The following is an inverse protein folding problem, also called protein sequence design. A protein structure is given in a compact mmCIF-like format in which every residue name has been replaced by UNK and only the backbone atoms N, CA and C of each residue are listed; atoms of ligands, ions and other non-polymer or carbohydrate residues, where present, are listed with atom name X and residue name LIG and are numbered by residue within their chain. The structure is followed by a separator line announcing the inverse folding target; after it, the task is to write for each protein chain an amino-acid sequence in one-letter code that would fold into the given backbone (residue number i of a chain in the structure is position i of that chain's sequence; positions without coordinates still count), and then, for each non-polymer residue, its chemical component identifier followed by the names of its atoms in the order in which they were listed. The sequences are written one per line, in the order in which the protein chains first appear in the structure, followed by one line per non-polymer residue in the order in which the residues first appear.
data_IF_535585740063
#
_entry.id   IF_535585740063
#
_cell.length_a   1.000
_cell.length_b   1.000
_cell.length_c   1.000
_cell.angle_alpha   90.00
_cell.angle_beta   90.00
_cell.angle_gamma   90.00
#
_symmetry.space_group_name_H-M   'P 1'
#
loop_
_entity.id
_entity.type
_entity.pdbx_description
1 polymer ?
#
# COMPACT_ATOMS: atom_id res chain seq x y z
N UNK A 1 4.05 -7.19 -3.36
CA UNK A 1 3.05 -6.92 -2.63
C UNK A 1 3.93 -8.00 -0.85
N UNK A 2 4.18 -8.93 -1.42
CA UNK A 2 5.02 -9.97 0.43
C UNK A 2 5.92 -8.61 0.71
N UNK A 3 6.88 -8.38 -0.02
CA UNK A 3 8.13 -7.92 0.55
C UNK A 3 7.59 -6.36 1.20
N UNK A 4 6.54 -5.66 0.56
CA UNK A 4 6.14 -4.64 1.61
C UNK A 4 5.43 -5.04 3.03
N UNK A 5 4.95 -6.09 2.79
CA UNK A 5 3.80 -6.33 4.25
C UNK A 5 5.09 -6.91 4.70
N UNK A 6 6.31 -7.93 4.85
CA UNK A 6 7.86 -7.74 5.43
C UNK A 6 8.07 -6.83 6.24
N UNK A 7 8.34 -5.78 5.35
CA UNK A 7 9.08 -4.42 5.73
C UNK A 7 7.61 -3.81 6.88
N UNK A 8 6.44 -3.80 6.53
CA UNK A 8 5.85 -3.40 7.54
C UNK A 8 5.78 -3.75 8.97
N UNK A 9 5.91 -5.15 9.05
CA UNK A 9 6.11 -5.37 10.28
C UNK A 9 7.64 -5.34 10.92
N UNK A 10 8.30 -4.56 10.58
CA UNK A 10 9.87 -4.22 10.98
C UNK A 10 9.52 -3.22 12.25
N UNK A 11 10.05 -3.04 13.37
CA UNK A 11 9.96 -2.17 14.51
C UNK A 11 10.10 -0.90 14.27
N UNK A 12 11.68 -0.77 14.08
CA UNK A 12 12.91 0.20 13.38
C UNK A 12 12.56 0.90 12.34
N UNK A 13 12.07 2.01 12.24
CA UNK A 13 11.33 3.10 11.44
C UNK A 13 12.23 3.36 10.42
N UNK A 14 13.96 3.46 10.50
CA UNK A 14 14.67 3.57 9.67
C UNK A 14 15.22 2.40 8.78
N UNK A 15 15.23 1.23 9.14
CA UNK A 15 14.85 -0.61 8.41
C UNK A 15 13.18 -0.55 7.90
N UNK A 16 12.68 -0.19 8.50
CA UNK A 16 11.47 -0.32 7.58
C UNK A 16 11.38 0.75 6.20
N UNK A 17 11.53 1.62 6.38
CA UNK A 17 11.97 2.52 5.12
C UNK A 17 12.53 2.20 3.83
N UNK A 18 13.86 1.72 4.72
CA UNK A 18 15.16 0.83 3.96
C UNK A 18 14.07 0.28 2.99
N UNK A 19 13.70 -1.00 3.59
CA UNK A 19 13.09 -2.05 3.02
C UNK A 19 11.57 -1.96 1.91
N UNK A 20 11.30 -0.72 2.44
CA UNK A 20 10.01 -0.18 1.61
C UNK A 20 10.70 0.15 -0.09
N UNK A 21 11.61 0.90 0.48
CA UNK A 21 12.30 1.42 -0.83
C UNK A 21 12.82 0.31 -1.78
N UNK A 22 13.70 -0.40 -0.61
CA UNK A 22 14.15 -1.54 -1.45
C UNK A 22 12.76 -2.99 -2.26
N UNK A 23 11.50 -2.89 -1.45
CA UNK A 23 10.81 -3.58 -2.44
C UNK A 23 10.21 -2.44 -3.65
N UNK A 24 10.00 -1.43 -3.41
CA UNK A 24 9.70 -0.76 -4.66
C UNK A 24 10.05 -0.81 -5.74
N UNK A 25 11.82 -0.44 -5.49
CA UNK A 25 12.58 -0.43 -6.46
C UNK A 25 13.05 -1.82 -7.34
N UNK A 26 12.46 -3.08 -6.61
CA UNK A 26 11.71 -4.44 -7.33
C UNK A 26 10.57 -4.40 -8.44
N UNK A 27 9.98 -3.19 -8.27
CA UNK A 27 8.76 -2.85 -9.51
C UNK A 27 9.38 -3.01 -11.38
N UNK A 28 8.72 -3.31 -12.04
CA UNK A 28 9.37 -3.23 -13.63
C UNK A 28 9.58 -1.68 -13.56
N UNK A 29 9.90 -1.28 -14.26
CA UNK A 29 10.23 -0.17 -14.55
C UNK A 29 9.11 1.03 -14.81
N UNK A 30 8.77 0.39 -16.10
CA UNK A 30 7.40 1.30 -16.34
C UNK A 30 6.14 1.37 -14.97
N UNK A 31 6.08 0.16 -14.30
CA UNK A 31 5.31 0.00 -13.12
C UNK A 31 5.69 1.23 -12.04
N UNK A 32 7.48 1.03 -11.70
CA UNK A 32 7.88 1.93 -10.63
C UNK A 32 7.64 3.79 -10.86
N UNK A 33 7.85 4.12 -12.27
CA UNK A 33 7.90 5.52 -12.82
C UNK A 33 6.28 5.88 -13.01
N UNK A 34 5.32 5.05 -12.79
CA UNK A 34 4.06 5.02 -12.99
C UNK A 34 3.21 5.38 -11.70
N UNK A 35 3.98 4.08 -10.75
CA UNK A 35 3.66 4.68 -9.27
C UNK A 35 4.07 6.02 -8.84
N UNK A 36 5.59 6.51 -9.24
CA UNK A 36 6.06 7.34 -8.82
C UNK A 36 4.78 8.51 -8.90
N UNK A 37 4.75 8.79 -10.12
CA UNK A 37 4.23 10.26 -10.94
C UNK A 37 3.00 9.89 -10.14
N UNK A 38 1.93 8.62 -9.92
CA UNK A 38 0.73 8.89 -9.32
C UNK A 38 0.96 9.32 -7.50
N UNK A 39 2.16 8.95 -7.01
CA UNK A 39 2.45 9.64 -5.51
C UNK A 39 2.66 10.90 -5.67
N UNK A 40 3.53 11.34 -6.71
CA UNK A 40 3.65 12.93 -6.61
C UNK A 40 2.33 13.90 -6.58
N UNK A 41 1.46 12.97 -7.56
CA UNK A 41 -0.27 13.35 -7.74
C UNK A 41 -0.71 13.79 -6.41
N UNK A 42 -0.36 12.25 -5.91
CA UNK A 42 -1.66 11.97 -4.77
C UNK A 42 -1.40 12.86 -3.48
N UNK A 43 -0.27 13.57 -2.99
CA UNK A 43 0.58 14.07 -2.49
C UNK A 43 0.30 15.60 -2.36
N UNK A 44 0.37 16.37 -3.88
CA UNK A 44 -0.35 17.28 -4.37
C UNK A 44 -1.83 17.78 -3.91
N UNK A 45 -2.62 16.55 -4.45
CA UNK A 45 -4.11 16.60 -3.84
C UNK A 45 -4.01 16.27 -2.29
N UNK A 46 -3.21 15.96 -1.32
CA UNK A 46 -2.94 16.09 0.03
C UNK A 46 -2.92 17.68 0.44
N UNK A 47 -1.88 18.32 0.12
CA UNK A 47 -1.69 19.85 0.21
C UNK A 47 -2.80 20.71 0.28
N UNK A 48 -4.02 20.20 -0.73
CA UNK A 48 -5.42 20.67 -0.76
C UNK A 48 -6.26 20.04 0.34
N UNK A 49 -5.69 19.58 1.45
CA UNK A 49 -6.51 18.75 2.11
C UNK A 49 -7.86 19.86 3.04
N UNK A 50 -7.22 21.16 3.22
CA UNK A 50 -8.52 22.23 3.69
C UNK A 50 -9.44 22.23 2.94
N UNK A 51 -9.76 22.00 1.26
CA UNK A 51 -10.61 22.27 0.84
C UNK A 51 -11.38 21.56 0.30
N UNK A 52 -10.28 19.70 -0.27
CA UNK A 52 -11.01 18.86 -1.33
C UNK A 52 -11.40 17.88 0.29
N UNK A 53 -10.75 18.14 1.24
CA UNK A 53 -10.92 16.96 2.64
C UNK A 53 -10.47 15.63 2.30
N UNK A 54 -9.55 15.08 1.06
CA UNK A 54 -8.47 14.59 1.08
C UNK A 54 -7.18 13.99 1.82
N UNK A 55 -7.87 13.90 2.79
CA UNK A 55 -6.17 13.28 3.92
C UNK A 55 -5.34 12.46 3.10
N UNK A 56 -3.91 12.36 3.48
CA UNK A 56 -3.67 10.89 3.05
C UNK A 56 -3.98 9.57 3.30
N UNK A 57 -4.78 9.54 4.80
CA UNK A 57 -5.49 7.98 4.59
C UNK A 57 -6.99 7.98 3.85
N UNK A 58 -6.99 9.08 3.90
CA UNK A 58 -8.77 9.21 3.02
C UNK A 58 -8.10 8.59 1.09
N UNK A 59 -7.13 8.90 0.37
CA UNK A 59 -6.41 9.10 -0.37
C UNK A 59 -6.10 7.11 -0.32
N UNK A 60 -5.65 6.85 1.10
CA UNK A 60 -4.69 5.43 0.97
C UNK A 60 -5.90 3.83 1.22
N UNK A 61 -7.18 4.78 1.35
CA UNK A 61 -8.39 3.79 1.40
C UNK A 61 -8.74 3.78 0.18
N UNK A 62 -9.04 4.51 -0.96
CA UNK A 62 -9.65 4.58 -2.08
C UNK A 62 -8.68 3.98 -2.58
N UNK A 63 -7.15 4.27 -3.02
CA UNK A 63 -5.88 3.80 -4.20
C UNK A 63 -5.37 2.83 -3.35
N UNK A 64 -5.67 2.19 -2.36
CA UNK A 64 -4.81 0.80 -2.18
C UNK A 64 -5.62 -0.76 -2.82
N UNK A 65 -6.77 -0.33 -2.58
CA UNK A 65 -7.44 -1.18 -3.72
C UNK A 65 -7.47 -1.30 -5.14
N UNK A 66 -7.07 -0.17 -5.74
CA UNK A 66 -6.75 0.07 -6.90
C UNK A 66 -5.16 -0.20 -7.17
N UNK A 67 -4.49 -0.05 -6.14
CA UNK A 67 -2.74 -0.20 -6.76
C UNK A 67 -2.85 -1.77 -6.12
N UNK A 68 -3.01 -2.18 -5.35
CA UNK A 68 -2.24 -3.20 -4.72
C UNK A 68 -3.65 -4.73 -5.42
N UNK A 69 -2.90 -5.73 -5.28
CA UNK A 69 -3.92 -6.72 -6.00
C UNK A 69 -3.99 -7.72 -4.25
N UNK A 70 -5.58 -8.05 -4.38
CA UNK A 70 -5.81 -8.44 -2.84
C UNK A 70 -4.71 -10.20 -3.05
N UNK A 71 -4.29 -10.56 -1.95
CA UNK A 71 -3.36 -11.50 -1.55
C UNK A 71 -4.91 -12.63 -1.78
N UNK A 72 -4.98 -13.24 -2.80
CA UNK A 72 -5.65 -14.42 -2.78
C UNK A 72 -5.08 -15.78 -2.44
N UNK A 73 -4.97 -15.71 -1.13
CA UNK A 73 -4.73 -17.10 -0.39
C UNK A 73 -5.18 -18.33 -1.20
N UNK A 74 -4.85 -19.06 -1.75
CA UNK A 74 -5.06 -20.38 -2.80
C UNK A 74 -5.72 -20.67 -1.76
N UNK A 75 -6.64 -20.79 -1.46
CA UNK A 75 -7.83 -21.95 -1.17
C UNK A 75 -7.92 -23.05 -2.50
N UNK A 76 -7.28 -23.99 -2.21
CA UNK A 76 -8.04 -25.09 -2.93
C UNK A 76 -8.80 -25.62 -2.64
N UNK A 77 -9.80 -25.85 -3.97
CA UNK A 77 -11.20 -26.82 -4.33
C UNK A 77 -12.01 -26.61 -2.83
N UNK A 78 -13.18 -26.14 -2.15
CA UNK A 78 -14.39 -27.15 -2.47
C UNK A 78 -15.51 -26.04 -1.52
N UNK A 79 -16.87 -26.31 -2.08
CA UNK A 79 -17.61 -25.56 -1.28
C UNK A 79 -18.58 -25.91 -0.09
N UNK A 80 -18.32 -25.30 0.91
CA UNK A 80 -19.15 -24.93 1.87
C UNK A 80 -19.54 -23.66 2.76
N UNK A 81 -20.23 -22.76 2.24
CA UNK A 81 -21.18 -21.60 2.60
C UNK A 81 -21.49 -21.62 3.82
N UNK A 82 -20.69 -20.78 4.76
CA UNK A 82 -21.37 -19.92 5.66
C UNK A 82 -20.32 -19.52 6.68
N UNK A 83 -20.04 -20.20 7.71
CA UNK A 83 -18.64 -19.94 8.44
C UNK A 83 -17.47 -19.19 7.35
N UNK A 84 -17.14 -20.46 6.39
CA UNK A 84 -15.84 -19.81 5.45
C UNK A 84 -15.93 -18.62 4.89
N UNK A 85 -17.58 -17.69 4.39
CA UNK A 85 -17.56 -16.48 3.71
C UNK A 85 -17.14 -15.83 4.61
N UNK A 86 -17.58 -15.72 6.06
CA UNK A 86 -17.42 -14.70 7.00
C UNK A 86 -15.90 -14.66 7.59
N UNK A 87 -15.45 -15.83 7.50
CA UNK A 87 -13.83 -15.94 7.50
C UNK A 87 -13.26 -15.42 6.53
N UNK A 88 -13.72 -15.65 5.68
CA UNK A 88 -12.98 -14.83 4.23
C UNK A 88 -13.35 -13.19 4.10
N UNK A 89 -14.41 -12.84 4.51
CA UNK A 89 -14.78 -11.45 4.68
C UNK A 89 -14.00 -10.92 5.72
N UNK A 90 -13.68 -11.71 6.65
CA UNK A 90 -12.67 -10.43 7.83
C UNK A 90 -11.43 -11.20 7.39
N UNK A 91 -10.97 -11.91 6.98
CA UNK A 91 -9.57 -11.75 5.98
C UNK A 91 -9.41 -11.01 4.86
N UNK A 92 -10.42 -10.86 4.23
CA UNK A 92 -10.75 -9.92 3.18
C UNK A 92 -10.64 -8.10 4.11
N UNK A 93 -11.29 -7.98 4.99
CA UNK A 93 -11.26 -6.90 5.26
C UNK A 93 -9.75 -6.53 6.19
N UNK A 94 -9.23 -7.80 6.77
CA UNK A 94 -7.94 -7.36 7.27
C UNK A 94 -6.42 -7.43 6.13
N UNK A 95 -7.18 -7.77 4.70
CA UNK A 95 -6.07 -7.63 3.80
C UNK A 95 -6.14 -6.52 3.64
N UNK A 96 -7.59 -6.12 3.58
CA UNK A 96 -7.53 -3.84 3.34
C UNK A 96 -7.10 -3.42 3.85
N UNK A 97 -6.89 -3.78 5.34
CA UNK A 97 -6.56 -2.80 6.14
C UNK A 97 -4.94 -2.83 5.99
N UNK A 98 -4.30 -3.55 6.09
CA UNK A 98 -2.82 -3.90 5.69
C UNK A 98 -2.47 -3.12 4.07
N UNK A 99 -3.55 -3.56 3.39
CA UNK A 99 -2.90 -2.70 2.37
C UNK A 99 -3.31 -1.07 2.23
N UNK A 100 -3.88 -0.80 3.16
CA UNK A 100 -4.17 0.29 2.99
C UNK A 100 -3.27 1.28 4.06
N UNK A 101 -2.79 0.47 5.10
CA UNK A 101 -1.50 0.84 5.83
C UNK A 101 -0.59 0.71 5.02
N UNK A 102 -0.19 -0.34 4.25
CA UNK A 102 1.07 -0.25 3.61
C UNK A 102 1.18 1.45 2.69
N UNK A 103 0.21 1.68 1.79
CA UNK A 103 -0.02 2.69 0.89
C UNK A 103 0.26 4.09 1.84
N UNK A 104 -0.08 4.16 3.04
CA UNK A 104 -0.03 5.49 4.04
C UNK A 104 1.04 5.61 4.18
N UNK A 105 1.90 4.55 4.94
CA UNK A 105 3.35 4.43 4.87
C UNK A 105 4.28 5.28 4.06
N UNK A 106 3.95 4.51 2.84
CA UNK A 106 4.34 4.85 1.67
C UNK A 106 4.19 6.89 1.70
N UNK A 107 2.71 6.58 1.59
CA UNK A 107 3.06 8.37 1.27
C UNK A 107 3.33 9.32 2.55
N UNK A 108 3.57 8.70 3.68
CA UNK A 108 4.18 9.27 4.72
C UNK A 108 5.43 9.36 4.54
N UNK A 109 6.30 8.54 3.75
CA UNK A 109 7.50 8.40 3.78
C UNK A 109 8.15 9.31 2.61
N UNK A 110 7.23 9.91 1.51
CA UNK A 110 7.10 10.68 0.27
C UNK A 110 6.87 11.98 0.96
N UNK A 111 6.49 11.67 1.91
CA UNK A 111 5.91 13.40 2.61
C UNK A 111 7.10 14.22 3.29
N UNK A 112 7.73 13.38 4.22
CA UNK A 112 9.13 13.69 4.77
C UNK A 112 10.22 13.61 3.83
N UNK A 113 10.03 13.21 2.92
CA UNK A 113 11.10 13.62 1.44
C UNK A 113 12.20 12.30 1.73
N UNK A 114 12.23 11.17 2.43
CA UNK A 114 12.80 10.24 3.02
C UNK A 114 13.22 8.78 2.11
N UNK A 115 12.04 8.80 1.15
CA UNK A 115 11.97 7.58 0.04
C UNK A 115 12.19 8.69 -0.73
N UNK A 116 13.19 8.61 -1.47
CA UNK A 116 13.85 8.42 -2.99
C UNK A 116 13.55 7.59 -3.71
N UNK A 117 13.04 7.46 -4.90
CA UNK A 117 12.18 6.53 -5.84
C UNK A 117 12.69 6.44 -6.91
N UNK A 118 13.57 7.67 -7.61
CA UNK A 118 14.60 8.08 -8.70
C UNK A 118 15.55 6.90 -8.69
N UNK A 119 15.84 6.44 -10.48
CA UNK A 119 16.56 5.75 -10.25
C UNK A 119 17.73 6.16 -11.36
N UNK A 120 18.79 6.54 -11.31
CA UNK A 120 19.81 7.15 -11.91
C UNK A 120 20.13 6.53 -13.20
#
# INVERSE_FOLDING_TARGET
MMALIKASSLEDEDKKMAEFGKALKTLPRANLDTFRYLLDHLMRVCQYEARNKMTASNLSLVWAITLFQPLQIDAGSSAEIDLTSLQNARSAASQSMLQTTILSTILKYCADGNLDLSIG
#
